data_IF_661166052751
#
_entry.id   IF_661166052751
#
_cell.length_a   1.000
_cell.length_b   1.000
_cell.length_c   1.000
_cell.angle_alpha   90.00
_cell.angle_beta   90.00
_cell.angle_gamma   90.00
#
_symmetry.space_group_name_H-M   'P 1'
#
loop_
_entity.id
_entity.type
_entity.pdbx_description
1 polymer ?
#
# COMPACT_ATOMS: atom_id res chain seq x y z
N UNK A 1 -30.48 37.82 26.96
CA UNK A 1 -30.55 37.44 25.75
C UNK A 1 -30.33 35.89 25.57
N UNK A 2 -31.52 34.88 25.71
CA UNK A 2 -31.32 33.48 25.39
C UNK A 2 -31.75 33.03 24.30
N UNK A 3 -30.43 32.18 24.11
CA UNK A 3 -31.12 31.16 22.61
C UNK A 3 -30.65 29.88 23.03
N UNK A 4 -32.04 29.44 22.84
CA UNK A 4 -32.47 28.01 22.95
C UNK A 4 -31.76 27.16 22.07
N UNK A 5 -30.94 26.49 21.93
CA UNK A 5 -30.51 25.06 21.28
C UNK A 5 -31.55 23.67 21.47
N UNK A 6 -32.16 23.48 20.19
CA UNK A 6 -32.76 21.90 20.75
C UNK A 6 -32.21 20.83 19.91
N UNK A 7 -32.35 19.89 21.38
CA UNK A 7 -31.05 18.80 21.11
C UNK A 7 -32.78 17.74 20.20
N UNK A 8 -32.02 17.47 18.30
CA UNK A 8 -32.53 16.74 17.88
C UNK A 8 -31.76 15.21 18.48
N UNK A 9 -33.04 14.79 19.40
CA UNK A 9 -32.47 12.70 19.74
C UNK A 9 -33.05 12.28 18.00
N UNK A 10 -31.98 11.41 17.80
CA UNK A 10 -32.28 10.69 16.78
C UNK A 10 -32.51 9.15 17.30
N UNK A 11 -33.49 8.17 17.42
CA UNK A 11 -34.06 6.99 18.20
C UNK A 11 -33.25 6.43 17.19
N UNK A 12 -32.72 4.98 17.38
CA UNK A 12 -32.17 3.93 17.19
C UNK A 12 -33.00 2.78 17.12
N UNK A 13 -33.53 2.38 16.37
CA UNK A 13 -34.73 1.19 16.67
C UNK A 13 -33.53 -0.41 16.13
N UNK A 14 -33.42 -1.01 17.15
CA UNK A 14 -33.20 -2.41 17.13
C UNK A 14 -34.28 -3.46 17.34
N UNK A 15 -34.26 -4.60 16.74
CA UNK A 15 -33.17 -5.73 15.76
C UNK A 15 -34.33 -6.55 15.31
N UNK A 16 -33.81 -7.29 14.10
CA UNK A 16 -34.22 -8.17 13.33
C UNK A 16 -32.83 -9.94 13.92
N UNK A 17 -33.92 -10.53 14.20
CA UNK A 17 -34.09 -11.85 14.66
C UNK A 17 -32.57 -12.97 13.92
N UNK A 18 -32.06 -13.57 14.87
CA UNK A 18 -31.42 -14.70 14.65
C UNK A 18 -32.26 -15.65 14.39
N UNK A 19 -31.77 -16.78 13.19
CA UNK A 19 -32.41 -18.28 12.89
C UNK A 19 -30.86 -19.32 13.00
N UNK A 20 -31.11 -19.97 14.25
CA UNK A 20 -30.45 -21.08 14.12
C UNK A 20 -31.13 -22.52 13.77
N UNK A 21 -30.87 -23.07 12.92
CA UNK A 21 -30.62 -24.78 13.52
C UNK A 21 -30.04 -25.28 12.06
N UNK A 22 -28.81 -26.08 12.24
CA UNK A 22 -28.93 -27.46 11.44
C UNK A 22 -29.88 -28.49 11.47
N UNK A 23 -30.34 -29.15 10.30
CA UNK A 23 -31.24 -30.61 10.47
C UNK A 23 -30.08 -30.47 9.06
N UNK A 24 -29.88 -32.09 9.70
CA UNK A 24 -29.48 -33.40 8.70
C UNK A 24 -30.29 -34.19 8.09
N UNK A 25 -30.15 -34.41 6.47
CA UNK A 25 -30.44 -35.27 6.11
C UNK A 25 -30.43 -35.83 4.60
N UNK A 26 -29.63 -36.75 3.68
CA UNK A 26 -29.31 -36.54 2.41
C UNK A 26 -30.62 -37.59 1.96
N UNK A 27 -30.46 -37.55 0.06
CA UNK A 27 -31.89 -37.80 -0.33
C UNK A 27 -32.63 -39.02 -0.97
N UNK A 28 -33.07 -39.53 -1.54
CA UNK A 28 -32.94 -39.83 -2.89
C UNK A 28 -33.75 -39.29 -4.03
N UNK A 29 -32.70 -39.67 -5.25
CA UNK A 29 -33.39 -39.78 -6.60
C UNK A 29 -34.57 -39.58 -7.52
N UNK A 30 -33.87 -38.83 -8.82
CA UNK A 30 -33.87 -39.22 -9.97
C UNK A 30 -35.81 -38.85 -10.88
N UNK A 31 -35.46 -37.64 -12.19
CA UNK A 31 -36.57 -37.70 -13.18
C UNK A 31 -36.00 -36.90 -13.71
N UNK A 32 -35.89 -37.96 -15.14
CA UNK A 32 -35.86 -37.33 -16.42
C UNK A 32 -36.89 -36.30 -16.83
N UNK A 33 -36.59 -35.45 -17.88
CA UNK A 33 -37.42 -34.71 -18.54
C UNK A 33 -36.72 -34.04 -19.76
N UNK A 34 -36.98 -34.25 -20.81
CA UNK A 34 -36.49 -33.60 -22.07
C UNK A 34 -37.57 -32.97 -22.89
N UNK A 35 -37.14 -31.77 -22.73
CA UNK A 35 -37.61 -30.85 -23.39
C UNK A 35 -36.66 -29.95 -24.83
N UNK A 36 -36.85 -30.24 -25.69
CA UNK A 36 -36.65 -29.74 -27.17
C UNK A 36 -37.07 -28.37 -27.24
N UNK A 37 -35.89 -27.16 -26.81
CA UNK A 37 -36.96 -26.45 -28.48
C UNK A 37 -35.01 -25.24 -28.19
N UNK A 38 -35.01 -25.57 -29.92
CA UNK A 38 -34.75 -23.98 -30.70
C UNK A 38 -33.30 -22.93 -30.18
N UNK A 39 -32.41 -23.34 -30.54
CA UNK A 39 -31.49 -22.00 -30.83
C UNK A 39 -32.11 -20.35 -31.20
N UNK A 40 -31.87 -19.81 -30.06
CA UNK A 40 -31.60 -18.29 -30.37
C UNK A 40 -30.07 -18.26 -29.85
N UNK A 41 -29.24 -17.56 -30.77
CA UNK A 41 -28.36 -16.88 -31.55
C UNK A 41 -27.72 -16.08 -29.65
N UNK A 42 -26.67 -16.17 -29.02
CA UNK A 42 -26.05 -15.82 -28.37
C UNK A 42 -25.12 -15.49 -29.08
N UNK A 43 -25.26 -14.09 -30.34
CA UNK A 43 -24.37 -13.23 -30.84
C UNK A 43 -23.35 -12.37 -29.80
N UNK A 44 -22.17 -12.80 -29.62
CA UNK A 44 -20.77 -12.19 -29.18
C UNK A 44 -21.41 -11.34 -28.13
N UNK A 45 -21.07 -11.51 -26.36
CA UNK A 45 -20.80 -10.44 -25.78
C UNK A 45 -19.19 -10.07 -26.44
N UNK A 46 -19.09 -9.02 -26.53
CA UNK A 46 -17.89 -8.37 -26.55
C UNK A 46 -16.82 -8.64 -25.29
N UNK A 47 -15.89 -9.17 -25.33
CA UNK A 47 -15.11 -9.52 -24.31
C UNK A 47 -14.70 -8.57 -23.66
N UNK A 48 -15.19 -7.98 -22.70
CA UNK A 48 -14.55 -6.68 -21.67
C UNK A 48 -13.05 -6.88 -21.93
N UNK A 49 -12.55 -5.70 -22.66
CA UNK A 49 -11.08 -5.05 -22.85
C UNK A 49 -10.21 -5.42 -21.77
N UNK A 50 -9.51 -6.93 -22.28
CA UNK A 50 -8.14 -7.53 -21.44
C UNK A 50 -7.41 -6.45 -20.69
N UNK A 51 -7.66 -6.15 -19.27
CA UNK A 51 -6.14 -5.25 -18.54
C UNK A 51 -5.60 -6.01 -18.61
N UNK A 52 -4.67 -6.28 -19.52
CA UNK A 52 -3.63 -6.75 -19.71
C UNK A 52 -2.42 -5.53 -19.42
N UNK A 53 -2.71 -4.15 -19.62
CA UNK A 53 -2.37 -3.31 -19.62
C UNK A 53 -1.26 -2.97 -19.05
N UNK A 54 -1.03 -3.33 -17.70
CA UNK A 54 0.13 -2.74 -16.43
C UNK A 54 0.85 -4.18 -16.14
N UNK A 55 1.23 -5.48 -16.97
CA UNK A 55 1.97 -6.46 -16.62
C UNK A 55 3.15 -6.33 -16.88
N UNK A 56 4.48 -6.49 -15.71
CA UNK A 56 5.76 -6.11 -15.60
C UNK A 56 6.46 -7.39 -15.37
N UNK A 57 7.73 -7.64 -15.16
CA UNK A 57 8.57 -8.72 -14.72
C UNK A 57 8.24 -8.78 -13.17
N UNK A 58 7.39 -8.27 -12.56
CA UNK A 58 7.17 -8.51 -11.07
C UNK A 58 6.03 -9.60 -11.04
N UNK A 59 5.56 -9.32 -12.12
CA UNK A 59 3.92 -10.01 -12.03
C UNK A 59 4.65 -11.35 -12.61
N UNK A 60 5.74 -11.41 -13.62
CA UNK A 60 6.25 -12.84 -13.51
C UNK A 60 7.15 -13.43 -12.54
N UNK A 61 7.68 -12.53 -12.32
CA UNK A 61 8.49 -13.05 -10.70
C UNK A 61 7.68 -13.45 -9.32
N UNK A 62 6.84 -13.35 -9.31
CA UNK A 62 5.92 -13.34 -7.83
C UNK A 62 4.35 -14.37 -9.01
N UNK A 63 4.60 -14.49 -9.41
CA UNK A 63 3.23 -15.36 -10.21
C UNK A 63 1.97 -14.24 -9.70
N UNK A 64 1.84 -12.92 -9.93
CA UNK A 64 0.83 -12.15 -9.80
C UNK A 64 0.54 -11.64 -11.16
N UNK A 65 -1.10 -11.10 -11.18
CA UNK A 65 -1.19 -10.53 -12.36
C UNK A 65 -1.14 -9.27 -12.69
N UNK A 66 -1.31 -8.65 -11.32
CA UNK A 66 -1.13 -6.68 -11.75
C UNK A 66 -0.10 -6.56 -10.79
N UNK A 67 1.21 -5.67 -11.00
CA UNK A 67 2.46 -5.24 -10.50
C UNK A 67 2.03 -4.53 -9.02
N UNK A 68 1.05 -4.85 -7.95
CA UNK A 68 0.95 -4.40 -6.59
C UNK A 68 0.70 -5.36 -6.16
N UNK A 69 1.24 -5.12 -4.80
CA UNK A 69 1.51 -5.30 -3.51
C UNK A 69 1.08 -5.01 -2.29
N UNK A 70 0.58 -5.81 -1.63
CA UNK A 70 -0.50 -5.01 -0.20
C UNK A 70 1.02 -5.21 0.85
N UNK A 71 1.49 -4.11 1.32
CA UNK A 71 2.40 -4.33 2.54
C UNK A 71 2.30 -4.63 3.69
N UNK A 72 2.75 -5.34 4.28
CA UNK A 72 1.94 -5.85 5.53
C UNK A 72 1.57 -4.81 6.32
N UNK A 73 0.63 -5.35 7.08
CA UNK A 73 0.11 -4.11 8.02
C UNK A 73 -0.36 -4.52 9.42
N UNK A 74 0.34 -3.89 10.60
CA UNK A 74 0.12 -3.88 12.16
C UNK A 74 -1.25 -3.70 12.28
N UNK A 75 -2.44 -4.42 11.99
CA UNK A 75 -3.56 -3.86 12.56
C UNK A 75 -4.28 -3.28 11.38
N UNK A 76 -5.05 -4.29 10.86
CA UNK A 76 -5.96 -4.22 9.49
C UNK A 76 -5.21 -4.94 8.15
N UNK A 77 -4.37 -5.81 8.39
CA UNK A 77 -3.43 -6.63 7.52
C UNK A 77 -3.61 -8.49 7.80
N UNK A 78 -5.10 -8.66 8.17
CA UNK A 78 -5.55 -9.56 8.67
C UNK A 78 -5.15 -10.81 7.43
N UNK A 79 -5.60 -12.04 7.35
CA UNK A 79 -5.98 -13.19 6.79
C UNK A 79 -7.19 -13.13 5.68
N UNK A 80 -8.44 -12.21 5.96
CA UNK A 80 -8.90 -11.67 4.80
C UNK A 80 -8.50 -10.84 4.07
N UNK A 81 -8.16 -9.44 4.24
CA UNK A 81 -7.62 -8.60 3.30
C UNK A 81 -6.16 -9.56 2.79
N UNK A 82 -5.15 -10.50 3.14
CA UNK A 82 -4.57 -10.95 2.61
C UNK A 82 -4.72 -11.98 1.22
N UNK A 83 -5.71 -12.12 1.36
CA UNK A 83 -6.39 -13.54 1.02
C UNK A 83 -7.22 -12.29 -0.43
N UNK A 84 -8.23 -11.38 -0.33
CA UNK A 84 -8.93 -10.69 -1.09
C UNK A 84 -7.81 -10.06 -2.12
N UNK A 85 -6.60 -9.65 -1.48
CA UNK A 85 -5.61 -8.79 -2.33
C UNK A 85 -4.98 -9.84 -3.56
N UNK A 86 -4.77 -11.49 -3.01
CA UNK A 86 -4.32 -12.53 -3.88
C UNK A 86 -4.71 -12.55 -5.35
N UNK A 87 -6.62 -12.85 -4.91
CA UNK A 87 -7.49 -13.08 -5.15
C UNK A 87 -8.02 -12.37 -6.52
N UNK A 88 -7.79 -10.90 -6.02
CA UNK A 88 -7.94 -9.52 -7.05
C UNK A 88 -6.60 -9.65 -8.19
N UNK A 89 -5.49 -10.17 -7.69
CA UNK A 89 -4.86 -10.62 -8.85
C UNK A 89 -3.29 -9.86 -8.61
N UNK A 90 -3.53 -9.05 -7.14
CA UNK A 90 -2.17 -8.35 -6.78
C UNK A 90 -1.34 -9.49 -6.04
N UNK A 91 -0.49 -9.04 -4.72
CA UNK A 91 0.18 -10.40 -4.18
C UNK A 91 -0.16 -9.56 -2.53
N UNK A 92 -1.08 -10.43 -2.22
CA UNK A 92 -1.67 -10.10 -0.46
C UNK A 92 0.11 -10.50 0.45
N UNK A 93 0.24 -9.74 1.40
CA UNK A 93 1.49 -10.14 2.09
C UNK A 93 1.24 -10.23 3.47
N UNK A 94 1.05 -11.71 4.28
CA UNK A 94 0.36 -12.38 5.45
C UNK A 94 1.56 -11.20 6.69
N UNK A 95 1.22 -10.61 7.68
CA UNK A 95 2.25 -9.80 8.96
C UNK A 95 2.57 -11.24 9.59
N UNK A 96 3.79 -11.37 10.71
CA UNK A 96 4.43 -11.96 11.05
C UNK A 96 4.88 -11.36 12.60
N UNK A 97 3.51 -10.08 12.82
CA UNK A 97 4.27 -8.81 14.02
C UNK A 97 3.71 -9.38 15.30
N UNK A 98 4.96 -10.01 15.55
CA UNK A 98 5.35 -10.95 17.45
C UNK A 98 4.16 -11.50 17.64
N UNK A 99 4.23 -12.09 16.29
CA UNK A 99 3.10 -13.74 16.73
C UNK A 99 3.89 -15.14 16.73
N UNK A 100 2.78 -16.07 17.71
CA UNK A 100 4.13 -17.11 17.70
C UNK A 100 3.64 -18.03 16.65
N UNK A 101 4.83 -18.86 16.00
CA UNK A 101 4.99 -20.14 15.04
C UNK A 101 3.25 -20.61 14.90
N UNK A 102 2.69 -21.06 16.29
CA UNK A 102 1.57 -21.64 15.99
C UNK A 102 0.30 -20.47 15.02
N UNK A 103 0.48 -19.41 15.83
CA UNK A 103 -0.23 -17.99 15.12
C UNK A 103 0.05 -18.04 13.26
N UNK A 104 1.30 -17.87 12.70
CA UNK A 104 1.79 -17.55 11.56
C UNK A 104 0.81 -18.98 10.87
N UNK A 105 1.37 -20.31 11.32
CA UNK A 105 0.46 -21.67 11.04
C UNK A 105 -0.93 -21.42 10.82
N UNK A 106 -1.39 -20.50 11.43
CA UNK A 106 -3.36 -21.02 11.14
C UNK A 106 -2.93 -19.92 10.66
N UNK A 107 -2.59 -18.41 10.20
CA UNK A 107 -2.88 -17.59 9.64
C UNK A 107 -2.36 -17.91 8.06
N UNK A 108 -1.53 -18.58 8.07
CA UNK A 108 -1.49 -19.17 6.25
C UNK A 108 -2.06 -20.49 6.32
N UNK A 109 -2.85 -21.15 7.33
CA UNK A 109 -3.77 -21.98 6.69
C UNK A 109 -5.10 -21.64 6.61
N UNK A 110 -5.19 -20.18 7.01
CA UNK A 110 -6.53 -19.36 6.90
C UNK A 110 -6.15 -18.63 5.37
N UNK A 111 -5.21 -18.11 5.21
CA UNK A 111 -5.04 -17.48 3.40
C UNK A 111 -5.42 -18.59 2.35
N UNK A 112 -4.93 -19.59 2.46
CA UNK A 112 -5.22 -21.11 1.55
C UNK A 112 -6.64 -21.58 1.55
N UNK A 113 -7.54 -21.35 2.81
CA UNK A 113 -8.68 -21.67 2.89
C UNK A 113 -9.46 -20.49 1.87
N UNK A 114 -8.74 -19.85 1.71
CA UNK A 114 -9.50 -18.52 0.78
C UNK A 114 -9.38 -18.59 -0.40
N UNK A 115 -7.87 -18.80 -0.88
CA UNK A 115 -7.24 -18.45 -2.00
C UNK A 115 -6.06 -19.75 -2.61
N UNK A 116 -6.29 -19.96 -3.61
CA UNK A 116 -5.28 -20.69 -4.41
C UNK A 116 -4.25 -19.62 -5.27
N UNK A 117 -4.37 -18.13 -5.08
CA UNK A 117 -3.29 -17.19 -5.55
C UNK A 117 -2.13 -17.42 -4.36
N UNK A 118 -0.66 -17.04 -5.59
CA UNK A 118 -0.04 -16.81 -4.44
C UNK A 118 0.01 -15.46 -3.47
N UNK A 119 0.84 -15.55 -2.51
CA UNK A 119 0.68 -14.64 -1.31
C UNK A 119 2.19 -14.80 -0.74
N UNK A 120 1.98 -13.87 -0.22
CA UNK A 120 3.60 -13.24 0.54
C UNK A 120 3.31 -13.81 2.31
N UNK A 121 4.28 -13.49 2.86
CA UNK A 121 4.66 -13.66 4.48
C UNK A 121 5.55 -12.73 4.60
N UNK A 122 5.55 -11.73 5.38
CA UNK A 122 6.41 -10.75 5.68
C UNK A 122 6.88 -10.91 7.18
N UNK A 123 8.43 -11.47 6.84
CA UNK A 123 9.21 -11.48 8.01
C UNK A 123 10.17 -10.52 8.34
N UNK A 124 9.56 -9.61 9.81
CA UNK A 124 10.42 -8.99 10.03
C UNK A 124 11.68 -9.00 10.75
N UNK A 125 12.52 -8.71 10.63
CA UNK A 125 14.03 -9.34 11.05
C UNK A 125 14.38 -8.50 12.79
N UNK A 126 14.08 -9.48 13.27
CA UNK A 126 14.08 -8.93 15.37
C UNK A 126 14.93 -10.25 15.68
N UNK A 127 15.64 -9.49 16.55
CA UNK A 127 16.68 -10.48 17.77
C UNK A 127 16.30 -11.34 18.15
N UNK A 128 16.70 -12.65 18.70
CA UNK A 128 16.08 -13.90 19.21
C UNK A 128 15.59 -14.85 18.10
N UNK A 129 16.52 -15.30 17.39
CA UNK A 129 16.29 -16.01 16.08
C UNK A 129 14.62 -16.15 15.31
N UNK A 130 14.16 -15.16 15.85
CA UNK A 130 12.99 -14.79 15.32
C UNK A 130 12.52 -14.87 13.65
N UNK A 131 13.92 -14.32 13.18
CA UNK A 131 14.12 -14.42 11.42
C UNK A 131 14.15 -15.89 11.09
N UNK A 132 15.16 -16.49 11.17
CA UNK A 132 15.14 -17.96 11.19
C UNK A 132 13.98 -18.76 11.49
N UNK A 133 13.60 -18.85 12.75
CA UNK A 133 12.13 -19.32 13.02
C UNK A 133 10.87 -19.08 11.70
N UNK A 134 10.48 -18.01 11.66
CA UNK A 134 9.69 -17.48 10.34
C UNK A 134 10.13 -17.76 9.07
N UNK A 135 11.45 -18.11 8.69
CA UNK A 135 11.92 -18.46 7.16
C UNK A 135 12.05 -19.93 7.35
N UNK A 136 12.18 -20.37 8.48
CA UNK A 136 11.39 -21.93 8.46
C UNK A 136 10.46 -22.63 8.35
N UNK A 137 10.06 -21.75 9.21
CA UNK A 137 7.81 -21.87 8.99
C UNK A 137 7.56 -21.74 7.62
N UNK A 138 7.86 -20.84 7.00
CA UNK A 138 7.50 -20.05 5.38
C UNK A 138 8.20 -21.47 4.53
N UNK A 139 9.39 -21.82 4.84
CA UNK A 139 10.05 -23.25 3.89
C UNK A 139 9.43 -24.44 3.88
N UNK A 140 9.16 -24.72 5.26
CA UNK A 140 8.32 -26.32 5.64
C UNK A 140 6.99 -25.98 5.00
N UNK A 141 6.19 -24.83 5.45
CA UNK A 141 5.09 -24.82 4.63
C UNK A 141 4.72 -24.81 3.23
N UNK A 142 6.15 -23.93 2.54
CA UNK A 142 6.49 -23.88 1.09
C UNK A 142 5.54 -22.26 0.55
N UNK A 143 5.65 -21.67 1.28
CA UNK A 143 5.25 -20.18 0.78
C UNK A 143 6.03 -19.89 -0.31
N UNK A 144 5.11 -18.83 -1.51
CA UNK A 144 6.26 -19.07 -2.48
C UNK A 144 6.98 -17.33 -2.46
N UNK A 145 6.47 -16.37 -1.86
CA UNK A 145 6.97 -15.37 -1.83
C UNK A 145 7.62 -14.88 -0.11
N UNK A 146 8.80 -14.62 0.59
CA UNK A 146 8.54 -13.78 1.70
C UNK A 146 9.16 -12.44 1.70
N UNK A 147 8.72 -11.24 1.92
CA UNK A 147 9.14 -10.34 2.17
C UNK A 147 9.68 -10.23 3.60
N UNK A 148 11.00 -9.05 3.78
CA UNK A 148 11.28 -8.65 4.84
C UNK A 148 11.31 -6.92 4.89
N UNK A 149 11.36 -6.57 6.20
CA UNK A 149 11.42 -5.11 6.44
C UNK A 149 11.90 -4.77 7.72
N UNK A 150 11.98 -3.38 8.42
CA UNK A 150 11.94 -2.81 9.37
C UNK A 150 14.00 -3.27 9.41
N UNK A 151 14.61 -4.48 9.23
CA UNK A 151 15.77 -4.61 9.25
C UNK A 151 16.52 -5.48 8.36
N UNK A 152 17.72 -6.15 8.39
CA UNK A 152 18.43 -6.97 7.24
C UNK A 152 18.44 -8.28 7.63
N UNK A 153 17.49 -9.09 6.83
CA UNK A 153 17.58 -10.93 7.39
C UNK A 153 18.29 -11.49 7.19
N UNK A 154 19.35 -11.07 6.88
CA UNK A 154 20.80 -11.73 6.74
C UNK A 154 21.00 -12.70 5.65
N UNK A 155 22.19 -12.62 5.03
CA UNK A 155 22.67 -13.32 4.06
C UNK A 155 22.63 -14.86 3.74
N UNK A 156 22.49 -15.65 5.25
CA UNK A 156 22.56 -16.90 5.69
C UNK A 156 20.68 -16.97 5.45
N UNK A 157 20.05 -16.28 5.99
CA UNK A 157 18.54 -16.80 5.44
C UNK A 157 17.86 -16.33 4.67
N UNK A 158 18.32 -15.64 3.82
CA UNK A 158 18.11 -15.27 1.96
C UNK A 158 18.28 -16.44 1.37
N UNK A 159 19.60 -16.68 1.43
CA UNK A 159 20.30 -18.51 1.10
C UNK A 159 19.29 -19.57 1.14
N UNK A 160 19.19 -19.03 2.19
CA UNK A 160 18.03 -20.92 2.83
C UNK A 160 16.94 -20.46 2.66
N UNK A 161 16.10 -19.17 2.26
CA UNK A 161 14.78 -19.08 1.39
C UNK A 161 14.62 -19.66 0.11
N UNK A 162 15.66 -18.59 -0.34
CA UNK A 162 16.25 -18.70 -2.06
C UNK A 162 16.32 -20.70 -2.72
N UNK A 163 17.42 -20.75 -1.73
CA UNK A 163 17.69 -23.02 -2.21
C UNK A 163 16.03 -23.43 -1.86
N UNK A 164 14.78 -23.03 -0.95
CA UNK A 164 13.64 -23.59 -0.94
C UNK A 164 12.85 -23.21 -2.30
N UNK A 165 13.23 -22.42 -3.30
CA UNK A 165 12.36 -21.72 -4.15
C UNK A 165 11.88 -20.91 -3.99
N UNK A 166 11.71 -20.34 -2.33
CA UNK A 166 11.02 -18.53 -2.41
C UNK A 166 11.70 -17.65 -2.76
N UNK A 167 10.64 -16.79 -3.60
CA UNK A 167 11.03 -15.29 -3.83
C UNK A 167 11.18 -14.27 -2.43
N UNK A 168 12.33 -13.92 -2.40
CA UNK A 168 12.82 -12.94 -1.42
C UNK A 168 12.64 -11.45 -1.86
N UNK A 169 11.54 -10.45 -1.29
CA UNK A 169 11.63 -8.95 -1.76
C UNK A 169 11.51 -8.43 -0.15
N UNK A 170 12.64 -7.32 -0.60
CA UNK A 170 12.87 -6.83 0.43
C UNK A 170 12.54 -5.13 0.47
N UNK A 171 11.95 -4.52 1.83
CA UNK A 171 11.45 -3.05 1.96
C UNK A 171 12.77 -2.30 2.33
N UNK A 172 13.14 -1.75 1.52
CA UNK A 172 14.85 -0.69 1.74
C UNK A 172 14.23 0.53 1.88
N UNK A 173 15.42 1.70 2.96
CA UNK A 173 14.85 2.97 2.96
C UNK A 173 15.75 4.14 2.20
N UNK A 174 16.71 3.20 1.97
CA UNK A 174 18.03 3.92 1.33
C UNK A 174 18.66 3.20 0.22
N UNK A 175 19.59 3.54 -1.01
CA UNK A 175 20.63 3.24 -1.90
C UNK A 175 21.41 2.20 -1.78
N UNK A 176 21.95 2.39 -0.05
CA UNK A 176 22.78 1.56 0.32
C UNK A 176 22.02 0.20 1.11
N UNK A 177 21.07 0.42 1.52
CA UNK A 177 20.32 -0.89 1.75
C UNK A 177 19.67 -1.66 0.65
N UNK A 178 19.58 -1.14 -0.79
CA UNK A 178 19.33 -1.74 -1.85
C UNK A 178 20.28 -2.58 -2.58
N UNK A 179 21.69 -1.99 -2.83
CA UNK A 179 22.84 -2.56 -2.71
C UNK A 179 23.22 -3.65 -1.99
N UNK A 180 22.78 -3.39 -1.08
CA UNK A 180 23.23 -4.82 0.52
C UNK A 180 22.27 -5.76 0.09
N UNK A 181 21.13 -5.62 0.09
CA UNK A 181 19.67 -6.51 -0.37
C UNK A 181 19.83 -7.34 -1.70
N UNK A 182 20.66 -6.52 -2.77
CA UNK A 182 21.14 -7.23 -3.82
C UNK A 182 22.05 -8.24 -3.96
N UNK A 183 23.36 -7.24 -3.20
CA UNK A 183 24.69 -8.22 -3.02
C UNK A 183 24.02 -10.02 -2.60
N UNK A 184 23.43 -9.98 -0.97
CA UNK A 184 22.72 -10.90 -0.59
C UNK A 184 21.97 -11.87 -1.17
N UNK A 185 21.40 -11.18 -2.21
CA UNK A 185 20.76 -12.22 -3.38
C UNK A 185 19.37 -11.90 -3.40
N UNK A 186 18.59 -10.66 -2.99
CA UNK A 186 16.99 -11.23 -2.81
C UNK A 186 16.73 -11.00 -4.26
N UNK A 187 15.89 -11.34 -4.49
CA UNK A 187 15.08 -11.31 -5.79
C UNK A 187 13.81 -9.82 -6.70
N UNK A 188 14.03 -9.25 -5.70
CA UNK A 188 13.72 -7.60 -6.04
C UNK A 188 13.11 -6.88 -4.54
N UNK A 189 13.12 -5.55 -4.71
CA UNK A 189 12.89 -4.60 -3.47
C UNK A 189 12.21 -3.37 -3.99
N UNK A 190 11.35 -3.16 -2.64
CA UNK A 190 10.21 -2.14 -2.40
C UNK A 190 11.34 -0.88 -1.92
N UNK A 191 11.48 -0.19 -3.05
CA UNK A 191 11.77 1.22 -2.29
C UNK A 191 10.48 1.94 -1.54
N UNK A 192 11.11 2.31 0.21
CA UNK A 192 9.70 2.90 0.45
C UNK A 192 10.22 4.17 0.93
N UNK A 193 9.09 5.46 0.72
CA UNK A 193 9.93 6.69 0.87
C UNK A 193 9.06 6.96 2.52
N UNK A 194 9.57 8.37 2.91
CA UNK A 194 9.09 8.45 4.56
C UNK A 194 7.98 9.03 4.73
N UNK A 195 7.39 9.18 3.77
CA UNK A 195 5.88 9.66 3.72
C UNK A 195 4.99 8.13 3.84
N UNK A 196 5.76 7.31 3.67
CA UNK A 196 4.58 5.70 4.19
C UNK A 196 4.53 5.74 5.60
N UNK A 197 3.59 4.69 6.17
CA UNK A 197 3.14 4.42 7.33
C UNK A 197 4.34 3.35 7.75
N UNK A 198 4.15 3.58 8.95
CA UNK A 198 4.85 2.57 9.69
C UNK A 198 6.27 2.79 10.05
N UNK A 199 7.38 2.10 10.01
CA UNK A 199 9.02 2.14 9.83
C UNK A 199 9.43 3.22 8.72
N UNK A 200 9.99 4.05 8.67
CA UNK A 200 10.04 5.01 7.88
C UNK A 200 11.86 5.18 7.53
N UNK A 201 12.42 5.59 6.64
CA UNK A 201 13.84 6.11 6.30
C UNK A 201 13.28 7.74 6.24
N UNK A 202 14.56 8.82 5.74
CA UNK A 202 14.08 10.16 5.76
C UNK A 202 13.99 10.57 4.64
N UNK A 203 14.15 9.38 3.34
CA UNK A 203 14.38 9.98 1.85
C UNK A 203 12.88 9.43 1.14
N UNK A 204 12.12 10.83 0.79
CA UNK A 204 10.99 10.69 0.05
C UNK A 204 10.81 9.75 -1.44
N UNK A 205 9.63 9.20 -1.38
CA UNK A 205 9.36 8.68 -2.34
C UNK A 205 9.96 8.94 -3.93
N UNK A 206 9.79 10.03 -4.49
CA UNK A 206 9.97 10.78 -5.26
C UNK A 206 11.48 10.95 -5.75
N UNK A 207 12.49 11.26 -4.46
CA UNK A 207 13.46 11.02 -4.77
C UNK A 207 14.23 9.72 -4.91
N UNK A 208 13.69 8.47 -3.84
CA UNK A 208 13.84 7.74 -3.09
C UNK A 208 14.04 6.45 -4.71
N UNK A 209 13.21 6.54 -5.13
CA UNK A 209 12.81 5.39 -5.93
C UNK A 209 13.98 5.26 -7.77
N UNK A 210 13.82 6.76 -7.75
CA UNK A 210 15.00 6.21 -9.30
C UNK A 210 16.17 6.69 -8.61
N UNK A 211 16.98 6.53 -7.82
CA UNK A 211 18.09 6.87 -7.06
C UNK A 211 18.11 4.95 -6.88
N UNK A 212 17.45 4.06 -6.60
CA UNK A 212 17.32 2.54 -6.11
C UNK A 212 17.59 2.14 -7.43
N UNK A 213 16.36 2.75 -8.70
CA UNK A 213 16.57 1.89 -9.73
C UNK A 213 17.64 2.02 -10.42
N UNK A 214 18.33 3.10 -10.75
CA UNK A 214 19.69 3.50 -11.04
C UNK A 214 20.89 2.63 -10.49
N UNK A 215 20.77 2.46 -9.04
CA UNK A 215 21.93 1.52 -8.35
C UNK A 215 21.83 -0.04 -7.87
N UNK A 216 20.78 -0.28 -8.90
CA UNK A 216 20.33 -2.30 -8.27
C UNK A 216 19.93 -2.60 -10.01
N UNK A 217 20.52 -4.10 -10.20
CA UNK A 217 20.08 -4.56 -11.41
C UNK A 217 18.42 -5.63 -10.99
N UNK A 218 18.42 -5.64 -10.09
CA UNK A 218 17.04 -6.69 -9.88
C UNK A 218 15.55 -5.17 -9.94
N UNK A 219 14.62 -5.85 -10.02
CA UNK A 219 13.20 -5.64 -9.90
C UNK A 219 13.03 -4.23 -8.65
N UNK A 220 12.70 -3.11 -8.45
CA UNK A 220 12.31 -2.09 -7.79
C UNK A 220 11.01 -1.84 -7.73
N UNK A 221 10.13 -2.00 -6.79
CA UNK A 221 8.72 -1.41 -6.49
C UNK A 221 8.65 -0.80 -5.86
N UNK A 222 7.74 0.77 -6.23
CA UNK A 222 7.55 1.60 -5.54
C UNK A 222 6.74 1.87 -4.02
N UNK A 223 7.06 2.15 -3.59
CA UNK A 223 6.02 2.61 -1.60
C UNK A 223 6.27 3.81 -1.09
N UNK A 224 4.79 4.31 -0.54
CA UNK A 224 4.75 5.14 0.42
C UNK A 224 4.49 6.24 -0.46
N UNK A 225 2.99 6.79 -0.32
CA UNK A 225 2.15 8.06 -0.81
C UNK A 225 1.09 7.64 -1.79
N UNK A 226 1.41 6.42 -2.28
CA UNK A 226 0.73 5.63 -3.41
C UNK A 226 -0.82 5.23 -2.83
N UNK A 227 -1.98 5.95 -3.68
CA UNK A 227 -3.40 5.32 -2.74
C UNK A 227 -3.78 5.52 -3.86
N UNK A 228 -3.86 5.86 -5.33
CA UNK A 228 -4.61 5.99 -6.75
C UNK A 228 -4.10 5.56 -7.80
N UNK A 229 -4.55 5.95 -9.06
CA UNK A 229 -3.99 5.63 -10.33
C UNK A 229 -2.81 6.81 -10.48
N UNK A 230 -2.57 8.00 -9.90
CA UNK A 230 -2.08 9.14 -10.11
C UNK A 230 -0.64 8.41 -9.87
N UNK A 231 -0.53 7.85 -8.25
CA UNK A 231 0.86 7.04 -7.75
C UNK A 231 1.09 6.22 -8.69
N UNK A 232 -0.07 5.43 -8.38
CA UNK A 232 0.69 4.08 -9.73
C UNK A 232 1.20 4.69 -10.68
N UNK A 233 0.85 5.64 -11.50
CA UNK A 233 1.36 6.05 -12.84
C UNK A 233 2.63 6.30 -12.69
N UNK A 234 3.44 7.49 -11.36
CA UNK A 234 4.17 7.95 -10.94
C UNK A 234 5.17 7.26 -10.46
N UNK A 235 4.62 6.28 -10.12
CA UNK A 235 6.10 4.95 -10.11
C UNK A 235 6.79 4.29 -11.34
N UNK A 236 5.74 4.12 -12.38
CA UNK A 236 6.63 3.83 -13.40
C UNK A 236 7.44 4.80 -14.24
N UNK A 237 6.79 6.07 -13.63
CA UNK A 237 7.98 7.17 -14.35
C UNK A 237 8.73 7.52 -14.04
N UNK A 238 9.04 6.65 -12.31
CA UNK A 238 10.22 6.33 -11.64
C UNK A 238 11.49 5.57 -12.17
N UNK A 239 10.44 4.54 -12.85
CA UNK A 239 11.63 3.72 -13.13
C UNK A 239 11.07 2.54 -12.34
N UNK A 240 10.24 2.33 -11.71
CA UNK A 240 10.09 1.05 -10.86
C UNK A 240 8.95 -0.22 -11.58
N UNK A 241 9.37 -0.64 -11.62
CA UNK A 241 8.18 -1.87 -12.19
C UNK A 241 7.30 -2.24 -11.60
N UNK A 242 6.83 -1.60 -10.34
CA UNK A 242 5.41 -1.97 -9.96
C UNK A 242 5.38 -1.31 -8.78
N UNK A 243 4.28 -1.42 -7.47
CA UNK A 243 3.77 -0.09 -6.27
C UNK A 243 3.32 -1.40 -4.94
N UNK A 244 3.95 -0.90 -4.07
CA UNK A 244 3.31 -1.66 -2.95
C UNK A 244 2.44 -0.42 -1.84
N UNK A 245 1.13 -1.03 -1.54
CA UNK A 245 0.02 0.34 -1.34
C UNK A 245 0.52 -0.90 0.26
N UNK A 246 -0.10 0.13 1.51
CA UNK A 246 -0.37 -0.33 2.77
C UNK A 246 -1.65 0.51 3.42
N UNK A 247 -1.70 2.21 3.55
CA UNK A 247 -2.73 2.45 3.97
C UNK A 247 -4.08 2.87 3.47
N UNK A 248 -3.87 2.76 2.25
CA UNK A 248 -5.01 2.68 1.10
C UNK A 248 -5.86 1.04 1.14
N UNK A 249 -4.86 0.18 1.25
CA UNK A 249 -5.98 -1.42 1.62
C UNK A 249 -6.41 -1.36 3.10
N UNK A 250 -5.63 -0.17 4.19
CA UNK A 250 -6.49 -0.22 5.50
C UNK A 250 -7.60 0.38 5.37
N UNK A 251 -8.39 0.71 4.03
CA UNK A 251 -9.72 1.52 3.64
C UNK A 251 -10.06 0.58 3.02
N UNK A 252 -10.08 -0.78 3.19
CA UNK A 252 -11.28 -1.39 2.58
C UNK A 252 -12.00 -2.84 3.08
N UNK A 253 -13.23 -3.26 2.88
CA UNK A 253 -13.95 -4.04 3.59
C UNK A 253 -13.49 -5.08 3.90
N UNK A 254 -12.49 -5.76 3.46
CA UNK A 254 -11.63 -6.83 3.87
C UNK A 254 -10.51 -7.01 4.98
N UNK A 255 -10.58 -5.25 5.54
CA UNK A 255 -9.00 -5.11 6.56
C UNK A 255 -9.96 -5.29 7.76
N UNK A 256 -9.32 -6.24 8.48
CA UNK A 256 -9.19 -6.29 10.11
C UNK A 256 -9.11 -4.94 10.92
N UNK A 257 -9.04 -3.44 10.13
CA UNK A 257 -8.86 -2.65 10.87
C UNK A 257 -10.49 -2.30 11.63
N UNK A 258 -9.84 -1.86 12.72
CA UNK A 258 -11.26 -1.32 13.91
C UNK A 258 -11.58 0.03 13.95
N UNK A 259 -13.20 0.27 14.44
CA UNK A 259 -13.82 1.51 13.96
C UNK A 259 -12.99 2.82 14.44
N UNK A 260 -12.20 2.56 15.25
CA UNK A 260 -11.44 3.68 15.89
C UNK A 260 -10.78 4.09 14.78
N UNK A 261 -9.62 3.44 14.23
CA UNK A 261 -8.50 2.76 13.14
C UNK A 261 -9.20 3.99 12.12
N UNK A 262 -10.65 2.82 11.42
CA UNK A 262 -11.74 3.50 10.21
C UNK A 262 -11.92 4.51 9.94
N UNK A 263 -12.73 5.21 10.98
CA UNK A 263 -13.03 6.27 11.34
C UNK A 263 -12.11 7.90 11.16
N UNK A 264 -10.57 7.42 12.00
CA UNK A 264 -9.65 8.03 11.94
C UNK A 264 -8.92 8.44 10.76
N UNK A 265 -8.94 7.04 9.99
CA UNK A 265 -8.81 6.94 8.31
C UNK A 265 -9.13 8.22 7.46
N UNK A 266 -10.71 8.04 7.80
CA UNK A 266 -11.61 8.41 6.44
C UNK A 266 -11.76 9.82 6.88
N UNK A 267 -10.92 10.62 8.59
CA UNK A 267 -11.36 12.39 8.81
C UNK A 267 -9.64 12.62 8.50
N UNK A 268 -8.83 12.20 8.18
CA UNK A 268 -7.30 12.30 8.27
C UNK A 268 -7.31 13.32 7.12
N UNK A 269 -6.12 14.54 7.20
CA UNK A 269 -5.55 15.52 6.37
C UNK A 269 -4.30 15.00 6.08
N UNK A 270 -3.72 15.59 4.94
CA UNK A 270 -2.12 15.48 4.54
C UNK A 270 -1.27 15.41 5.74
N UNK A 271 -1.62 16.41 6.77
CA UNK A 271 -1.02 16.77 7.53
C UNK A 271 -0.99 16.34 9.51
N UNK A 272 -2.16 15.01 8.99
CA UNK A 272 -2.49 14.54 10.50
C UNK A 272 -1.65 13.12 10.81
N UNK A 273 -0.80 12.97 10.09
CA UNK A 273 0.19 11.83 10.40
C UNK A 273 2.00 13.16 10.99
N UNK A 274 2.66 12.30 11.84
CA UNK A 274 3.94 12.71 12.29
C UNK A 274 4.64 11.52 12.54
N UNK A 275 6.03 11.92 12.51
CA UNK A 275 7.21 10.96 12.49
C UNK A 275 7.98 10.85 14.16
N UNK A 276 7.36 9.60 14.87
CA UNK A 276 8.51 9.50 16.26
C UNK A 276 8.94 8.53 16.28
N UNK A 277 9.91 8.88 17.41
CA UNK A 277 10.61 7.41 17.78
C UNK A 277 9.78 6.72 19.07
N UNK A 278 9.41 7.52 19.37
CA UNK A 278 8.32 7.15 20.91
C UNK A 278 7.53 5.71 21.26
N UNK A 279 6.49 5.38 19.80
CA UNK A 279 6.07 3.85 19.79
C UNK A 279 7.25 2.53 19.97
N UNK A 280 8.18 2.77 19.28
CA UNK A 280 8.96 1.37 18.91
C UNK A 280 10.69 1.68 19.47
N UNK A 281 11.35 3.07 20.13
CA UNK A 281 12.56 3.69 19.80
C UNK A 281 13.32 3.86 18.36
N UNK A 282 12.65 3.30 17.34
CA UNK A 282 12.76 3.53 15.93
C UNK A 282 12.09 4.78 15.14
N UNK A 283 12.29 5.39 13.96
CA UNK A 283 11.34 6.44 13.40
C UNK A 283 10.30 5.20 12.96
N UNK A 284 8.99 6.03 12.86
CA UNK A 284 7.42 5.44 12.84
C UNK A 284 7.20 6.59 12.51
N UNK A 285 6.24 6.72 11.37
CA UNK A 285 5.11 7.69 10.75
C UNK A 285 3.49 6.78 11.10
N UNK A 286 3.51 7.79 12.03
CA UNK A 286 1.79 7.15 12.71
C UNK A 286 1.17 8.37 12.59
N UNK A 287 -0.34 8.27 13.09
CA UNK A 287 -1.18 8.80 13.17
C UNK A 287 -0.89 9.89 13.94
N UNK A 288 -0.76 11.54 14.16
CA UNK A 288 -0.87 11.89 15.26
C UNK A 288 -2.12 12.41 16.26
N UNK A 289 -1.17 11.99 17.74
CA UNK A 289 -1.95 12.31 18.99
C UNK A 289 -1.49 13.03 19.41
N UNK A 290 -2.23 13.58 20.86
CA UNK A 290 -2.02 14.65 21.33
C UNK A 290 -0.87 14.09 22.79
N UNK A 291 -0.56 12.65 22.56
CA UNK A 291 0.59 11.96 23.20
C UNK A 291 1.66 12.08 22.67
N UNK A 292 1.75 11.95 21.40
CA UNK A 292 2.86 11.88 20.47
C UNK A 292 3.47 13.09 19.98
N UNK A 293 2.57 14.14 19.82
CA UNK A 293 2.93 15.52 20.13
C UNK A 293 3.48 16.47 21.11
N UNK A 294 3.07 16.19 22.49
CA UNK A 294 3.70 15.99 23.46
C UNK A 294 5.24 15.38 23.92
N UNK A 295 5.26 14.28 23.41
CA UNK A 295 6.57 13.63 22.82
C UNK A 295 7.67 14.54 22.44
N UNK A 296 7.03 14.60 21.01
CA UNK A 296 8.16 15.49 19.92
C UNK A 296 8.30 17.00 20.46
N UNK A 297 7.13 17.31 20.76
CA UNK A 297 7.65 18.49 21.30
C UNK A 297 8.81 18.79 22.42
N UNK A 298 8.34 17.93 23.50
CA UNK A 298 9.47 17.24 24.12
C UNK A 298 10.75 17.53 24.33
N UNK A 299 10.92 16.67 23.10
CA UNK A 299 12.25 16.41 22.32
C UNK A 299 12.52 17.95 21.71
N UNK A 300 12.08 18.46 20.91
CA UNK A 300 12.72 19.68 20.59
C UNK A 300 12.94 20.70 21.08
N UNK A 301 12.29 20.51 22.49
CA UNK A 301 13.06 21.69 23.26
C UNK A 301 14.30 21.29 24.10
N UNK A 302 14.62 20.37 23.81
CA UNK A 302 15.74 19.36 24.84
C UNK A 302 15.38 18.82 26.04
N UNK A 303 14.47 18.55 26.29
CA UNK A 303 13.43 17.72 27.88
C UNK A 303 14.90 16.97 28.04
N UNK A 304 14.46 16.20 29.34
CA UNK A 304 15.61 15.25 29.94
C UNK A 304 15.16 13.75 29.78
N UNK A 305 16.13 12.56 30.00
CA UNK A 305 15.55 11.67 29.85
C UNK A 305 14.27 10.95 30.94
N UNK A 306 14.45 11.73 31.72
CA UNK A 306 12.96 11.14 33.00
C UNK A 306 11.94 11.50 31.93
N UNK A 307 12.32 12.99 31.61
CA UNK A 307 10.72 13.20 30.97
C UNK A 307 10.56 12.74 29.78
N UNK A 308 11.27 12.31 28.82
CA UNK A 308 11.10 11.61 27.56
C UNK A 308 11.13 10.48 27.58
N UNK A 309 11.05 9.17 28.77
CA UNK A 309 11.09 8.58 29.49
C UNK A 309 9.54 8.40 29.70
N UNK A 310 8.92 9.27 30.40
CA UNK A 310 7.78 9.07 30.66
C UNK A 310 6.53 9.09 29.73
N UNK A 311 6.97 10.03 28.91
CA UNK A 311 6.06 10.94 27.47
C UNK A 311 6.05 9.50 26.71
N UNK A 312 7.22 8.82 26.41
CA UNK A 312 7.23 7.25 26.00
C UNK A 312 6.33 6.18 26.18
N UNK A 313 6.72 6.19 27.69
CA UNK A 313 5.58 5.30 28.34
C UNK A 313 3.90 5.60 27.83
N UNK A 314 3.60 6.98 28.49
CA UNK A 314 2.23 7.29 28.01
C UNK A 314 2.00 7.45 26.41
N UNK A 315 2.66 7.24 25.56
CA UNK A 315 2.38 7.08 24.00
C UNK A 315 2.53 5.77 23.80
N UNK A 316 3.06 4.96 24.42
CA UNK A 316 2.60 3.31 24.02
C UNK A 316 1.43 2.85 24.84
N UNK A 317 1.06 3.31 26.26
CA UNK A 317 -0.01 2.98 26.80
C UNK A 317 -1.31 3.66 26.03
N UNK A 318 -1.19 4.51 25.31
CA UNK A 318 -2.31 5.03 24.81
C UNK A 318 -2.87 4.43 23.63
N UNK A 319 -1.83 3.78 22.79
CA UNK A 319 -2.01 2.94 21.76
C UNK A 319 -3.17 1.66 22.13
N UNK A 320 -3.54 1.92 23.14
CA UNK A 320 -4.40 0.69 23.38
C UNK A 320 -6.04 1.17 24.13
N UNK A 321 -7.51 0.40 23.83
CA UNK A 321 -8.18 1.30 24.09
C UNK A 321 -8.53 0.71 25.57
N UNK A 322 -9.64 0.12 26.11
CA UNK A 322 -9.84 -0.85 27.69
C UNK A 322 -9.18 -1.97 27.77
N UNK A 323 -9.06 -2.36 26.48
CA UNK A 323 -8.38 -3.86 26.41
C UNK A 323 -7.19 -3.55 25.08
N UNK A 324 -6.29 -4.59 24.77
CA UNK A 324 -5.18 -4.63 23.94
C UNK A 324 -5.43 -5.13 22.50
N UNK A 325 -6.55 -5.35 22.18
CA UNK A 325 -7.69 -5.89 20.99
C UNK A 325 -7.87 -4.80 20.18
N UNK A 326 -8.46 -3.41 21.14
CA UNK A 326 -9.10 -1.77 20.93
C UNK A 326 -7.49 -1.41 20.92
N UNK A 327 -7.08 -1.60 19.71
CA UNK A 327 -5.65 -0.32 19.14
C UNK A 327 -6.53 0.53 18.94
N UNK A 328 -5.99 1.99 19.45
CA UNK A 328 -6.12 3.30 18.88
C UNK A 328 -5.11 4.22 18.41
N UNK A 329 -4.18 3.56 18.11
CA UNK A 329 -3.25 4.24 17.31
C UNK A 329 -2.30 3.42 16.79
N UNK A 330 -2.50 3.65 15.12
CA UNK A 330 -2.14 3.01 13.84
C UNK A 330 -0.77 3.55 13.09
N UNK A 331 -0.29 2.97 12.56
CA UNK A 331 0.63 3.37 11.64
C UNK A 331 -0.29 4.01 9.91
N UNK A 332 -0.03 4.97 9.74
CA UNK A 332 -0.47 5.43 8.47
C UNK A 332 0.44 6.49 7.61
N UNK A 333 0.33 6.18 6.55
CA UNK A 333 1.14 7.15 5.75
C UNK A 333 0.48 8.45 4.89
N UNK A 334 1.04 9.41 4.77
CA UNK A 334 0.58 10.52 3.82
C UNK A 334 -0.78 10.58 3.19
N UNK A 335 -0.64 9.37 2.40
CA UNK A 335 -1.72 9.33 1.62
C UNK A 335 -2.73 9.17 2.22
N UNK A 336 -3.17 9.08 3.43
CA UNK A 336 -4.58 8.63 4.21
C UNK A 336 -5.47 10.00 3.78
N UNK A 337 -4.57 11.29 3.58
CA UNK A 337 -5.86 12.61 2.97
C UNK A 337 -6.07 12.38 1.84
N UNK A 338 -6.23 11.45 1.03
CA UNK A 338 -6.81 10.89 -0.06
C UNK A 338 -7.71 10.24 -0.28
N UNK A 339 -8.04 9.42 1.32
CA UNK A 339 -8.94 8.03 1.30
C UNK A 339 -10.09 8.64 2.27
N UNK A 340 -10.97 8.72 0.80
CA UNK A 340 -12.34 9.32 1.90
C UNK A 340 -13.60 8.35 1.69
N UNK A 341 -12.98 6.97 1.20
CA UNK A 341 -14.13 5.97 1.31
C UNK A 341 -13.74 4.34 1.71
N UNK A 342 -14.45 3.10 1.88
CA UNK A 342 -14.23 2.43 2.36
C UNK A 342 -14.62 1.37 1.11
N UNK A 343 -13.92 0.56 0.35
CA UNK A 343 -14.25 -0.06 -0.63
C UNK A 343 -13.61 -1.66 -0.61
N UNK A 344 -14.03 -2.33 -1.30
CA UNK A 344 -13.96 -3.91 -1.61
C UNK A 344 -12.46 -3.83 -2.51
N UNK A 345 -11.62 -4.75 -2.43
CA UNK A 345 -10.16 -4.73 -2.57
C UNK A 345 -10.55 -5.09 -3.94
N UNK A 346 -10.96 -5.66 -4.62
CA UNK A 346 -11.48 -5.86 -6.00
C UNK A 346 -11.85 -4.86 -6.37
N UNK A 347 -12.64 -3.52 -6.12
CA UNK A 347 -13.09 -2.83 -6.72
C UNK A 347 -12.05 -1.90 -6.68
N UNK A 348 -11.14 -1.75 -5.78
CA UNK A 348 -10.42 -0.42 -5.51
C UNK A 348 -9.38 -1.16 -6.60
N UNK A 349 -8.68 -2.07 -7.05
CA UNK A 349 -7.66 -2.63 -8.24
C UNK A 349 -7.95 -2.61 -9.61
N UNK A 350 -9.90 -3.00 -9.77
CA UNK A 350 -9.86 -2.64 -10.54
C UNK A 350 -10.51 -1.09 -11.20
N UNK A 351 -10.59 -0.42 -10.02
CA UNK A 351 -10.72 1.24 -10.52
C UNK A 351 -9.43 2.12 -10.21
N UNK A 352 -8.23 1.62 -9.81
CA UNK A 352 -7.07 2.23 -10.14
C UNK A 352 -6.48 2.04 -11.46
N UNK A 353 -6.75 0.56 -11.62
CA UNK A 353 -5.91 0.56 -13.01
C UNK A 353 -6.91 0.80 -14.53
N UNK A 354 -8.49 1.21 -14.35
CA UNK A 354 -8.61 1.43 -15.17
C UNK A 354 -9.20 3.42 -15.48
N UNK A 355 -8.51 3.64 -14.18
CA UNK A 355 -8.03 5.15 -13.80
C UNK A 355 -6.95 5.62 -14.47
N UNK A 356 -5.62 4.44 -14.30
CA UNK A 356 -4.20 4.77 -14.82
C UNK A 356 -4.82 4.88 -15.89
N UNK A 357 -5.17 3.10 -16.95
CA UNK A 357 -5.35 3.66 -18.32
C UNK A 357 -5.17 5.09 -18.81
N UNK A 358 -6.93 5.49 -18.14
CA UNK A 358 -7.41 6.75 -19.16
C UNK A 358 -6.55 7.82 -18.71
N UNK A 359 -5.45 7.86 -17.49
CA UNK A 359 -4.86 8.85 -17.28
C UNK A 359 -3.42 8.85 -18.44
N UNK A 360 -3.32 7.60 -18.52
CA UNK A 360 -2.04 7.73 -19.17
C UNK A 360 -2.25 7.90 -20.52
N UNK A 361 -3.28 8.00 -21.31
CA UNK A 361 -3.66 8.60 -22.63
C UNK A 361 -3.91 10.17 -22.23
N UNK A 362 -4.36 10.61 -21.31
CA UNK A 362 -4.89 12.41 -21.02
C UNK A 362 -3.12 12.83 -20.47
N UNK A 363 -2.06 11.51 -20.31
CA UNK A 363 -0.69 12.78 -20.25
C UNK A 363 -0.20 13.69 -21.05
N UNK A 364 0.14 14.72 -20.65
CA UNK A 364 0.50 15.54 -21.81
C UNK A 364 1.65 14.57 -23.08
N UNK A 365 1.88 15.32 -23.97
CA UNK A 365 2.66 14.70 -24.97
C UNK A 365 4.40 14.99 -24.48
N UNK A 366 4.61 14.00 -23.92
CA UNK A 366 6.01 14.44 -23.20
C UNK A 366 7.36 14.02 -24.43
N UNK A 367 6.94 12.62 -25.14
CA UNK A 367 8.17 12.40 -26.56
C UNK A 367 6.69 12.36 -27.25
N UNK A 368 6.80 14.01 -28.37
CA UNK A 368 6.88 13.80 -29.71
C UNK A 368 8.24 13.44 -30.31
N UNK A 369 7.54 11.91 -30.49
CA UNK A 369 9.18 11.60 -31.72
C UNK A 369 8.76 12.59 -32.96
N UNK A 370 9.72 12.97 -33.18
CA UNK A 370 10.68 13.77 -34.97
C UNK A 370 9.51 12.79 -35.66
N UNK A 371 8.31 13.25 -36.24
CA UNK A 371 8.02 12.81 -37.90
C UNK A 371 8.37 14.36 -38.80
N UNK A 372 9.34 13.59 -39.27
CA UNK A 372 8.73 14.47 -40.83
C UNK A 372 8.31 15.09 -41.41
N UNK A 373 8.64 16.16 -41.32
CA UNK A 373 8.31 17.04 -42.63
C UNK A 373 8.51 16.14 -43.75
N UNK A 374 8.36 15.43 -44.42
CA UNK A 374 7.65 15.10 -45.90
C UNK A 374 6.62 15.97 -46.48
N UNK A 375 6.48 17.73 -46.16
CA UNK A 375 5.52 18.25 -46.67
C UNK A 375 6.04 18.58 -48.01
N UNK A 376 5.60 18.16 -48.82
CA UNK A 376 5.42 18.38 -50.34
C UNK A 376 4.00 19.04 -50.54
N UNK A 377 4.39 20.61 -51.57
CA UNK A 377 2.83 20.99 -51.93
C UNK A 377 2.23 22.03 -51.00
N UNK A 378 2.37 23.16 -51.43
CA UNK A 378 2.42 24.30 -52.26
C UNK A 378 2.79 25.52 -51.76
N UNK A 379 3.55 26.46 -53.11
CA UNK A 379 3.79 27.50 -52.80
C UNK A 379 2.32 28.34 -53.03
N UNK A 380 2.53 29.49 -52.01
CA UNK A 380 1.70 30.73 -52.66
C UNK A 380 2.72 31.95 -52.03
N UNK A 381 3.59 32.41 -52.61
CA UNK A 381 4.04 33.87 -52.09
C UNK A 381 3.28 34.78 -51.65
N UNK A 382 3.08 35.77 -50.69
CA UNK A 382 2.45 36.86 -50.79
C UNK A 382 3.22 37.51 -49.41
N UNK A 383 4.27 38.63 -49.39
CA UNK A 383 4.74 39.47 -48.82
C UNK A 383 3.79 40.13 -47.82
N UNK A 384 4.15 40.31 -46.28
CA UNK A 384 4.97 41.67 -45.85
C UNK A 384 4.85 42.05 -44.11
N UNK A 385 5.81 42.35 -44.43
CA UNK A 385 6.42 42.54 -43.19
C UNK A 385 5.80 43.51 -41.90
N UNK A 386 6.32 42.78 -40.73
CA UNK A 386 6.69 43.95 -39.66
C UNK A 386 6.75 43.24 -38.24
N UNK A 387 7.55 43.16 -37.54
CA UNK A 387 8.37 42.35 -36.60
C UNK A 387 7.85 43.04 -35.24
N UNK A 388 7.49 42.57 -34.02
CA UNK A 388 8.32 43.24 -33.01
C UNK A 388 8.19 41.98 -31.63
N UNK A 389 9.33 41.88 -31.50
CA UNK A 389 9.30 40.76 -30.36
C UNK A 389 8.77 41.69 -28.67
N UNK A 390 7.98 40.09 -28.08
CA UNK A 390 7.61 40.40 -26.79
C UNK A 390 8.48 40.06 -25.70
N UNK A 391 9.02 41.40 -24.73
CA UNK A 391 10.05 40.77 -23.53
C UNK A 391 9.58 39.36 -22.96
N UNK A 392 10.07 38.98 -21.82
CA UNK A 392 8.94 38.57 -20.60
C UNK A 392 8.94 39.47 -19.57
N UNK A 393 7.86 39.22 -19.05
CA UNK A 393 7.61 39.54 -17.78
C UNK A 393 8.13 39.31 -16.48
N UNK A 394 8.99 40.42 -16.05
CA UNK A 394 9.91 40.07 -14.50
C UNK A 394 8.56 40.30 -13.55
N UNK A 395 8.67 39.15 -12.67
CA UNK A 395 8.05 39.39 -11.59
C UNK A 395 8.58 40.26 -10.20
N UNK A 396 7.73 40.89 -9.64
CA UNK A 396 8.75 41.78 -8.58
C UNK A 396 9.10 41.13 -7.48
N UNK A 397 10.25 41.08 -6.58
CA UNK A 397 10.61 40.17 -5.73
C UNK A 397 10.38 41.29 -4.51
N UNK A 398 9.59 40.48 -3.62
CA UNK A 398 9.51 41.04 -2.31
C UNK A 398 10.13 41.41 -1.41
N UNK A 399 10.97 42.33 -0.49
CA UNK A 399 11.96 42.57 -0.26
C UNK A 399 11.15 41.92 1.99
N UNK A 400 12.15 41.98 2.43
CA UNK A 400 11.11 41.61 3.75
C UNK A 400 11.51 42.75 4.67
N UNK A 401 9.83 43.22 5.00
CA UNK A 401 9.85 44.44 6.23
C UNK A 401 10.49 44.61 7.77
N UNK A 402 11.18 45.26 8.01
CA UNK A 402 11.95 45.18 9.49
C UNK A 402 10.90 45.59 10.20
N UNK A 403 11.34 45.15 11.35
CA UNK A 403 10.57 45.55 12.57
C UNK A 403 10.33 46.84 13.59
N UNK A 404 9.89 47.70 13.48
CA UNK A 404 9.40 48.37 15.03
C UNK A 404 8.51 47.84 15.67
#
# INVERSE_FOLDING_TARGET
MGASARRCRIRWASPIRKRTSWDTSAPPDSATSACTTSSRDRSAASPAPRCDVFHTVICDLLGIRYPILQGALQGGGGVELVAAVSEAGGLGVLPTFGGTDQKLRADIAGVRARTNRPFGVNIMPMGRGITERCAATCIELGIPVVTTGRADPGEAVVRRLKAAGIKVVSVIPTVEHARRMEAEGVDAVVASGAEAGGHVGTVSTLPLVPQVVDAVKIPVLAAGGIGDARGFLAAFALGAVGIQMGTRFMATTESDLNDWGRDRLLAMRETDTIVTRAMTGATVRCIRTPEIAAYEDAVARGADTAELKDLAARVRTSRYGEDRSDRRQSAAGQVAGMITEVVAVRELLEAMLADATRLAERLPSVAKGRNDSTASMRRTDTSSSSGVAAAPKVYPSLEPQKSQ
#
